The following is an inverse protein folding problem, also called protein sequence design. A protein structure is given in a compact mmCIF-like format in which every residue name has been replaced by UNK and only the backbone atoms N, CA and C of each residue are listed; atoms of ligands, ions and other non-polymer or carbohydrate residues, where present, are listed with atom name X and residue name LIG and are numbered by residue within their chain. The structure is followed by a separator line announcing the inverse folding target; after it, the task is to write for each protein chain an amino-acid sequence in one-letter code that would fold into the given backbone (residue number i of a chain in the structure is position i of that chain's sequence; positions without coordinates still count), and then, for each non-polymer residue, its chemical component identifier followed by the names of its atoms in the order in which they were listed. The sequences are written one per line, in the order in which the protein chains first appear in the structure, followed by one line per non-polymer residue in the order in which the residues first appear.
data_IF_305238849460
#
_entry.id   IF_305238849460
#
_cell.length_a   1.000
_cell.length_b   1.000
_cell.length_c   1.000
_cell.angle_alpha   90.00
_cell.angle_beta   90.00
_cell.angle_gamma   90.00
#
_symmetry.space_group_name_H-M   'P 1'
#
loop_
_entity.id
_entity.type
_entity.pdbx_description
1 polymer ?
#
# COMPACT_ATOMS: atom_id res chain seq x y z
N UNK A 1 1.39 21.40 31.70
CA UNK A 1 0.74 21.59 30.53
C UNK A 1 -0.37 22.38 30.73
N UNK A 2 -0.24 23.58 29.92
CA UNK A 2 -1.46 24.92 30.32
C UNK A 2 -2.36 24.18 29.17
N UNK A 3 -3.43 24.20 29.70
CA UNK A 3 -4.73 23.35 28.75
C UNK A 3 -5.10 24.33 27.40
N UNK A 4 -4.50 23.85 26.12
CA UNK A 4 -4.85 24.56 25.28
C UNK A 4 -6.11 25.79 25.00
N UNK A 5 -7.30 25.56 25.58
CA UNK A 5 -8.23 26.47 26.23
C UNK A 5 -8.14 27.74 26.68
N UNK A 6 -7.10 27.42 27.99
CA UNK A 6 -6.54 28.52 28.40
C UNK A 6 -6.13 29.45 27.51
N UNK A 7 -4.67 28.70 26.74
CA UNK A 7 -4.40 29.75 25.69
C UNK A 7 -5.08 30.43 24.83
N UNK A 8 -6.56 29.74 23.90
CA UNK A 8 -7.11 30.41 23.48
C UNK A 8 -7.87 31.19 24.24
N UNK A 9 -8.50 31.35 24.73
CA UNK A 9 -8.94 32.34 26.03
C UNK A 9 -8.14 33.82 26.18
N UNK A 10 -6.72 32.73 26.21
CA UNK A 10 -6.05 34.13 26.60
C UNK A 10 -5.50 35.03 25.35
N UNK A 11 -5.51 34.33 23.90
CA UNK A 11 -5.36 34.94 22.68
C UNK A 11 -6.67 36.25 22.36
N UNK A 12 -8.05 35.56 22.75
CA UNK A 12 -9.11 35.72 22.28
C UNK A 12 -9.02 37.24 23.40
N UNK A 13 -8.46 37.35 24.64
CA UNK A 13 -8.37 38.91 25.11
C UNK A 13 -7.53 39.51 24.95
N UNK A 14 -6.78 39.24 24.44
CA UNK A 14 -5.47 40.20 23.63
C UNK A 14 -6.08 40.56 22.69
N UNK A 15 -7.16 40.30 21.79
CA UNK A 15 -7.55 40.96 20.68
C UNK A 15 -8.97 41.32 20.41
N UNK A 16 -9.08 42.15 19.84
CA UNK A 16 -10.89 42.60 20.26
C UNK A 16 -11.79 41.91 19.30
N UNK A 17 -11.32 41.21 18.18
CA UNK A 17 -12.46 40.21 17.55
C UNK A 17 -11.33 38.61 17.29
N UNK A 18 -12.90 38.05 16.77
CA UNK A 18 -12.18 36.62 16.75
C UNK A 18 -11.34 36.41 15.30
N UNK A 19 -11.37 36.93 14.60
CA UNK A 19 -11.39 37.02 13.03
C UNK A 19 -9.74 38.05 13.37
N UNK A 20 -9.60 38.90 13.77
CA UNK A 20 -7.99 39.07 14.38
C UNK A 20 -7.02 38.07 14.89
N UNK A 21 -8.12 37.56 16.31
CA UNK A 21 -6.86 36.05 16.85
C UNK A 21 -6.71 35.22 15.31
N UNK A 22 -8.03 34.83 14.86
CA UNK A 22 -7.79 34.02 13.24
C UNK A 22 -6.16 34.21 12.42
N UNK A 23 -6.53 35.70 12.28
CA UNK A 23 -5.33 36.16 10.83
C UNK A 23 -3.98 35.97 11.72
N UNK A 24 -3.96 36.57 13.51
CA UNK A 24 -2.21 36.78 14.03
C UNK A 24 -2.24 35.04 14.41
N UNK A 25 -3.13 34.44 14.41
CA UNK A 25 -2.25 32.68 15.02
C UNK A 25 -3.06 31.88 13.65
N UNK A 26 -2.91 32.63 12.52
CA UNK A 26 -3.21 31.45 11.32
C UNK A 26 -3.91 30.69 11.74
N UNK A 27 -5.35 30.63 12.11
CA UNK A 27 -6.00 29.66 12.09
C UNK A 27 -7.22 29.93 10.99
N UNK A 28 -6.32 29.40 9.99
CA UNK A 28 -7.28 29.02 8.81
C UNK A 28 -8.94 28.72 9.23
N UNK A 29 -9.73 29.09 8.53
CA UNK A 29 -10.79 28.14 8.47
C UNK A 29 -10.85 26.59 7.68
N UNK A 30 -9.89 26.78 6.87
CA UNK A 30 -9.71 24.86 6.61
C UNK A 30 -8.25 24.53 7.56
N UNK A 31 -8.58 23.68 7.74
CA UNK A 31 -7.78 22.27 8.44
C UNK A 31 -6.62 22.05 7.46
N UNK A 32 -5.59 21.41 7.59
CA UNK A 32 -4.33 21.47 6.97
C UNK A 32 -4.44 20.30 6.55
N UNK A 33 -5.34 19.44 6.94
CA UNK A 33 -5.98 18.05 6.06
C UNK A 33 -6.77 18.72 4.49
N UNK A 34 -7.49 19.62 4.92
CA UNK A 34 -8.24 19.80 3.58
C UNK A 34 -7.63 20.92 2.49
N UNK A 35 -6.44 21.91 3.04
CA UNK A 35 -5.51 22.21 2.18
C UNK A 35 -4.91 21.26 1.29
N UNK A 36 -4.79 20.47 2.28
CA UNK A 36 -4.01 18.92 1.04
C UNK A 36 -4.90 18.38 0.53
N UNK A 37 -5.67 18.24 0.86
CA UNK A 37 -6.60 17.66 -0.22
C UNK A 37 -6.94 18.21 -1.38
N UNK A 38 -7.08 19.63 -1.03
CA UNK A 38 -7.40 20.35 -2.46
C UNK A 38 -6.38 20.61 -3.10
N UNK A 39 -5.35 20.33 -2.37
CA UNK A 39 -3.72 21.05 -3.39
C UNK A 39 -3.52 19.28 -4.68
N UNK A 40 -3.74 18.14 -3.51
CA UNK A 40 -3.94 16.92 -4.10
C UNK A 40 -4.62 16.82 -5.37
N UNK A 41 -5.95 17.21 -5.23
CA UNK A 41 -7.09 17.39 -5.77
C UNK A 41 -6.64 18.13 -7.70
N UNK A 42 -6.04 19.14 -7.28
CA UNK A 42 -5.58 19.93 -8.22
C UNK A 42 -4.63 19.30 -8.82
N UNK A 43 -3.51 19.35 -8.42
CA UNK A 43 -2.02 18.44 -8.53
C UNK A 43 -2.62 16.70 -9.72
N UNK A 44 -3.80 16.22 -9.50
CA UNK A 44 -4.50 15.03 -9.95
C UNK A 44 -4.83 15.55 -11.10
N UNK A 45 -5.75 16.76 -11.21
CA UNK A 45 -6.31 16.95 -12.90
C UNK A 45 -5.15 17.11 -13.60
N UNK A 46 -4.35 17.65 -13.04
CA UNK A 46 -3.28 17.97 -14.03
C UNK A 46 -2.44 16.93 -14.78
N UNK A 47 -2.21 15.44 -13.84
CA UNK A 47 -1.39 14.78 -13.92
C UNK A 47 -2.08 14.32 -14.64
N UNK A 48 -3.50 13.62 -14.50
CA UNK A 48 -4.26 12.49 -15.33
C UNK A 48 -4.21 12.22 -16.51
N UNK A 49 -4.33 13.65 -17.43
CA UNK A 49 -4.08 14.32 -18.52
C UNK A 49 -2.83 13.63 -19.21
N UNK A 50 -2.09 14.44 -18.47
CA UNK A 50 -0.36 13.95 -19.31
C UNK A 50 0.20 12.48 -18.68
N UNK A 51 -0.49 11.81 -18.18
CA UNK A 51 -0.08 10.07 -17.70
C UNK A 51 -1.16 9.53 -19.05
N UNK A 52 -2.11 10.24 -19.33
CA UNK A 52 -2.84 9.69 -20.69
C UNK A 52 -2.41 10.00 -22.03
N UNK A 53 -1.65 10.97 -21.87
CA UNK A 53 -0.91 11.36 -23.11
C UNK A 53 0.44 10.60 -23.30
N UNK A 54 1.26 10.44 -21.97
CA UNK A 54 2.53 9.59 -22.07
C UNK A 54 1.95 7.99 -22.52
N UNK A 55 0.98 7.66 -21.88
CA UNK A 55 0.74 6.57 -22.09
C UNK A 55 0.03 5.91 -23.78
N UNK A 56 -0.76 6.74 -23.85
CA UNK A 56 -1.27 6.70 -25.81
C UNK A 56 -0.02 6.81 -26.38
N UNK A 57 1.38 7.68 -25.73
CA UNK A 57 2.74 7.92 -26.76
C UNK A 57 3.54 6.29 -26.36
N UNK A 58 3.27 6.01 -25.31
CA UNK A 58 4.31 4.62 -24.95
C UNK A 58 3.72 3.44 -25.29
N UNK A 59 2.42 3.22 -25.45
CA UNK A 59 1.52 2.41 -26.79
C UNK A 59 2.09 2.46 -27.79
N UNK A 60 3.23 1.39 -28.02
CA UNK A 60 3.90 1.46 -29.89
C UNK A 60 2.36 0.40 -30.34
N UNK A 61 1.67 1.52 -30.85
CA UNK A 61 0.78 0.59 -31.86
C UNK A 61 1.07 -0.17 -32.74
N UNK A 62 2.21 0.45 -33.49
CA UNK A 62 2.51 -1.19 -34.50
C UNK A 62 3.02 -2.16 -34.12
N UNK A 63 3.82 -2.46 -32.76
CA UNK A 63 4.00 -3.34 -32.19
C UNK A 63 2.99 -4.06 -31.92
N UNK A 64 2.28 -3.42 -31.71
CA UNK A 64 0.94 -4.17 -30.89
C UNK A 64 0.14 -4.26 -32.21
N UNK A 65 -0.15 -3.74 -33.29
CA UNK A 65 -0.83 -4.21 -34.22
C UNK A 65 -0.21 -5.40 -34.95
N UNK A 66 1.38 -5.25 -35.20
CA UNK A 66 2.00 -6.79 -36.02
C UNK A 66 1.96 -7.95 -34.79
N UNK A 67 1.87 -7.73 -33.66
CA UNK A 67 1.82 -9.13 -32.82
C UNK A 67 0.38 -9.35 -32.81
N UNK A 68 -0.98 -8.61 -33.08
CA UNK A 68 -2.08 -8.97 -33.33
C UNK A 68 -2.10 -9.79 -34.57
N UNK A 69 -1.82 -9.51 -35.58
CA UNK A 69 -1.60 -9.81 -36.82
C UNK A 69 -1.08 -11.50 -36.92
N UNK A 70 0.08 -11.75 -36.28
CA UNK A 70 0.95 -12.96 -35.81
C UNK A 70 0.07 -14.06 -34.93
N UNK A 71 -0.39 -12.87 -34.42
CA UNK A 71 -1.34 -13.90 -32.87
C UNK A 71 -2.87 -14.33 -33.98
N UNK A 72 -3.49 -13.72 -34.97
CA UNK A 72 -4.62 -13.70 -35.36
C UNK A 72 -4.15 -14.86 -36.80
N UNK A 73 -3.23 -14.40 -37.39
CA UNK A 73 -2.78 -15.53 -38.39
C UNK A 73 -1.95 -16.79 -37.53
N UNK A 74 -1.39 -16.91 -36.63
CA UNK A 74 -1.43 -18.47 -35.91
C UNK A 74 -3.12 -18.92 -35.52
N UNK A 75 -4.31 -18.30 -35.78
CA UNK A 75 -5.40 -18.82 -34.82
C UNK A 75 -6.40 -19.48 -36.34
N UNK A 76 -6.07 -19.28 -37.32
CA UNK A 76 -6.54 -19.42 -38.83
C UNK A 76 -5.56 -21.39 -39.08
N UNK A 77 -4.70 -21.72 -38.65
CA UNK A 77 -4.09 -22.90 -38.53
C UNK A 77 -4.04 -23.73 -37.57
N UNK A 78 -4.19 -24.85 -36.50
CA UNK A 78 -4.52 -25.71 -36.16
C UNK A 78 -4.82 -25.16 -34.59
N UNK A 79 -6.21 -25.99 -34.55
CA UNK A 79 -6.24 -25.96 -32.66
C UNK A 79 -5.50 -27.10 -32.54
N UNK A 80 -4.36 -26.77 -31.78
CA UNK A 80 -3.75 -27.46 -30.74
C UNK A 80 -4.23 -27.44 -29.52
N UNK A 81 -4.52 -27.69 -28.49
CA UNK A 81 -4.80 -27.93 -27.04
C UNK A 81 -3.71 -27.49 -26.68
N UNK A 82 -3.48 -26.48 -25.98
CA UNK A 82 -2.17 -26.33 -25.41
C UNK A 82 -2.48 -24.96 -24.28
N UNK A 83 -2.83 -25.35 -23.28
CA UNK A 83 -3.60 -24.22 -21.89
C UNK A 83 -2.01 -23.87 -21.84
N UNK A 84 -2.44 -22.45 -22.33
CA UNK A 84 -1.46 -21.49 -21.58
C UNK A 84 -2.31 -21.12 -20.57
N UNK A 85 -1.75 -21.46 -19.46
CA UNK A 85 -2.24 -20.45 -18.11
C UNK A 85 -1.78 -19.45 -17.92
N UNK A 86 -1.90 -18.57 -18.18
CA UNK A 86 -1.94 -17.19 -18.34
C UNK A 86 -1.26 -16.23 -17.16
N UNK A 87 0.10 -16.27 -16.62
CA UNK A 87 1.01 -16.25 -15.88
C UNK A 87 1.31 -14.79 -16.36
N UNK A 88 0.65 -13.62 -16.30
CA UNK A 88 0.62 -12.45 -15.87
C UNK A 88 1.63 -11.80 -15.12
N UNK A 89 2.76 -11.90 -15.67
CA UNK A 89 4.05 -11.30 -14.89
C UNK A 89 4.04 -9.59 -14.82
N UNK A 90 3.36 -9.34 -13.84
CA UNK A 90 3.16 -8.13 -13.63
C UNK A 90 4.64 -7.65 -12.22
N UNK A 91 5.50 -6.91 -13.32
CA UNK A 91 6.66 -6.56 -12.44
C UNK A 91 5.88 -5.74 -11.66
N UNK A 92 6.02 -5.91 -10.20
CA UNK A 92 5.26 -5.30 -8.87
C UNK A 92 7.15 -5.01 -8.70
N UNK A 93 7.01 -3.38 -8.75
CA UNK A 93 7.65 -2.20 -8.34
C UNK A 93 8.01 -2.65 -7.05
N UNK A 94 8.83 -3.30 -6.66
CA UNK A 94 9.38 -3.78 -5.27
C UNK A 94 9.91 -2.27 -4.82
N UNK A 95 9.52 -1.58 -3.62
CA UNK A 95 10.26 -0.64 -3.12
C UNK A 95 10.89 -1.10 -2.22
N UNK A 96 12.34 -0.84 -2.79
CA UNK A 96 13.57 -1.67 -2.53
C UNK A 96 13.94 -0.86 -0.91
N UNK A 97 13.88 -1.20 0.07
CA UNK A 97 14.29 -1.19 1.92
C UNK A 97 15.50 -2.15 1.82
N UNK A 98 16.57 -1.75 1.48
CA UNK A 98 17.80 -2.20 1.95
C UNK A 98 17.98 -3.01 2.93
N UNK A 99 18.26 -4.47 2.70
CA UNK A 99 18.87 -5.09 3.94
C UNK A 99 19.03 -6.45 3.63
N UNK A 100 20.70 -6.75 3.34
CA UNK A 100 21.30 -7.72 3.64
C UNK A 100 21.19 -9.29 2.51
N UNK A 101 22.29 -9.86 2.09
CA UNK A 101 22.66 -10.79 1.03
C UNK A 101 22.00 -12.34 1.98
N UNK A 102 21.24 -13.10 1.40
CA UNK A 102 21.48 -14.45 1.40
C UNK A 102 20.43 -15.07 0.37
N UNK A 103 21.24 -15.83 -0.50
CA UNK A 103 20.71 -16.72 -1.63
C UNK A 103 18.87 -16.46 -2.16
N UNK A 104 18.97 -16.07 -3.88
CA UNK A 104 17.60 -15.48 -3.86
C UNK A 104 16.82 -16.36 -4.89
N UNK A 105 16.86 -17.85 -4.64
CA UNK A 105 16.18 -18.45 -5.32
C UNK A 105 15.05 -19.63 -4.36
N UNK A 106 14.14 -19.23 -3.26
CA UNK A 106 13.47 -19.43 -3.13
C UNK A 106 12.90 -18.90 -1.63
N UNK A 107 12.81 -17.32 -2.06
CA UNK A 107 12.31 -16.39 -1.04
C UNK A 107 10.56 -17.28 -0.55
N UNK A 108 10.12 -17.51 0.43
CA UNK A 108 8.74 -18.06 0.54
C UNK A 108 7.71 -16.05 0.61
N UNK A 109 6.81 -16.11 -0.73
CA UNK A 109 5.59 -15.20 -0.76
C UNK A 109 5.29 -14.33 0.40
N UNK A 110 5.51 -13.15 0.59
CA UNK A 110 5.60 -12.17 2.44
C UNK A 110 4.29 -12.98 2.63
N UNK A 111 4.38 -13.43 4.00
CA UNK A 111 3.40 -13.44 4.81
C UNK A 111 2.16 -12.64 5.38
N UNK A 112 0.75 -13.31 4.34
CA UNK A 112 0.09 -12.53 4.49
C UNK A 112 -0.84 -12.86 5.56
N UNK A 113 -0.96 -12.33 6.82
CA UNK A 113 -1.69 -12.64 8.34
C UNK A 113 -3.05 -12.54 7.85
N UNK A 114 -4.26 -13.43 8.78
CA UNK A 114 -5.29 -13.43 8.60
C UNK A 114 -6.26 -11.83 9.27
N UNK A 115 -6.94 -11.66 9.61
CA UNK A 115 -7.69 -10.56 9.73
C UNK A 115 -7.79 -10.16 11.58
N UNK A 116 -7.32 -11.16 12.50
CA UNK A 116 -7.62 -11.15 13.25
C UNK A 116 -6.09 -11.17 13.65
N UNK A 117 -4.75 -11.45 13.20
CA UNK A 117 -3.73 -11.51 13.41
C UNK A 117 -2.81 -10.39 13.32
N UNK A 118 -2.18 -9.95 14.30
CA UNK A 118 -1.28 -8.55 14.46
C UNK A 118 0.05 -8.74 14.76
N UNK A 119 0.69 -7.57 13.79
CA UNK A 119 2.76 -8.05 14.09
C UNK A 119 2.65 -6.54 15.00
N UNK A 120 3.38 -6.79 15.65
CA UNK A 120 4.05 -6.19 16.58
C UNK A 120 5.44 -6.29 16.93
N UNK A 121 6.30 -5.07 16.92
CA UNK A 121 7.97 -4.68 17.31
C UNK A 121 7.64 -4.55 19.22
N UNK A 122 8.53 -5.69 19.32
CA UNK A 122 8.64 -5.72 20.79
C UNK A 122 10.00 -5.41 20.65
N UNK A 123 10.32 -4.70 22.12
CA UNK A 123 12.06 -4.52 22.25
C UNK A 123 12.45 -5.02 23.54
N UNK A 124 13.20 -6.23 22.57
CA UNK A 124 13.87 -7.24 23.82
C UNK A 124 15.70 -6.93 23.75
N UNK A 125 15.39 -6.51 24.97
CA UNK A 125 16.59 -5.41 25.18
C UNK A 125 17.20 -4.39 24.55
N UNK A 126 18.92 -4.66 23.51
CA UNK A 126 18.83 -3.28 22.73
C UNK A 126 18.56 -3.78 21.38
N UNK A 127 17.51 -4.80 21.27
CA UNK A 127 16.93 -5.48 19.67
C UNK A 127 15.32 -4.60 19.57
N UNK A 128 15.28 -4.18 18.66
CA UNK A 128 13.53 -4.37 18.37
C UNK A 128 13.38 -5.45 17.06
N UNK A 129 12.14 -6.59 17.79
CA UNK A 129 11.97 -8.12 16.73
C UNK A 129 10.57 -7.76 16.69
N UNK A 130 10.62 -8.40 15.84
CA UNK A 130 9.21 -8.60 15.20
C UNK A 130 8.64 -9.74 15.74
N UNK A 131 7.43 -9.65 16.60
CA UNK A 131 6.47 -10.97 16.82
C UNK A 131 5.36 -10.92 16.17
N UNK A 132 4.57 -12.14 15.75
CA UNK A 132 3.60 -12.17 15.20
C UNK A 132 2.33 -13.01 16.39
N UNK A 133 1.03 -12.69 16.24
CA UNK A 133 0.19 -13.09 17.32
C UNK A 133 -1.14 -12.99 17.03
N UNK A 134 -1.71 -13.88 17.13
CA UNK A 134 -2.98 -14.74 16.05
C UNK A 134 -4.36 -14.54 17.13
N UNK A 135 -5.24 -14.86 16.96
CA UNK A 135 -6.94 -14.42 17.53
C UNK A 135 -6.67 -14.73 18.98
N UNK A 136 -5.85 -15.88 19.78
CA UNK A 136 -5.66 -16.51 20.74
C UNK A 136 -4.82 -15.77 21.19
N UNK A 137 -4.09 -14.75 21.11
CA UNK A 137 -2.91 -14.37 21.89
C UNK A 137 -1.65 -14.88 22.02
N UNK A 138 -1.59 -16.55 20.45
CA UNK A 138 -0.37 -17.01 20.89
C UNK A 138 0.62 -16.11 20.09
N UNK A 139 2.25 -16.26 20.62
CA UNK A 139 3.41 -15.52 19.88
C UNK A 139 4.00 -16.38 19.10
N UNK A 140 4.28 -16.10 17.55
CA UNK A 140 5.06 -16.60 17.17
C UNK A 140 6.81 -15.85 16.62
N UNK A 141 7.41 -15.85 16.91
CA UNK A 141 8.91 -14.90 16.85
C UNK A 141 10.00 -15.14 15.79
N UNK A 142 9.06 -15.69 14.70
CA UNK A 142 9.75 -15.99 13.55
C UNK A 142 8.32 -16.30 12.66
N UNK A 143 8.61 -15.48 10.72
CA UNK A 143 7.85 -15.48 9.71
C UNK A 143 7.23 -17.29 9.63
N UNK A 144 8.75 -18.01 9.43
CA UNK A 144 8.13 -19.57 9.13
C UNK A 144 7.21 -20.32 10.39
N UNK A 145 7.31 -19.64 11.29
CA UNK A 145 6.22 -20.34 12.64
C UNK A 145 5.13 -19.64 12.41
N UNK A 146 4.92 -18.26 12.31
CA UNK A 146 3.63 -17.89 12.18
C UNK A 146 2.89 -18.37 10.61
N UNK A 147 3.47 -18.52 9.67
CA UNK A 147 3.02 -19.46 8.30
C UNK A 147 2.50 -20.47 8.71
N UNK A 148 2.94 -21.30 9.00
CA UNK A 148 2.81 -22.89 9.54
C UNK A 148 1.48 -22.95 10.14
N UNK A 149 1.33 -21.67 11.49
CA UNK A 149 0.43 -21.55 12.18
C UNK A 149 -0.82 -21.01 11.48
N UNK A 150 -0.85 -19.96 10.36
CA UNK A 150 -2.08 -19.64 9.44
C UNK A 150 -2.09 -20.67 8.10
N UNK A 151 -1.68 -21.51 7.91
CA UNK A 151 -1.68 -22.39 6.70
C UNK A 151 -2.38 -23.27 7.18
N UNK A 152 -1.94 -23.52 8.76
CA UNK A 152 -3.05 -24.63 9.70
C UNK A 152 -4.42 -24.62 9.78
N UNK A 153 -4.54 -23.46 10.37
CA UNK A 153 -5.91 -22.48 10.54
C UNK A 153 -6.41 -22.66 9.04
N UNK A 154 -6.14 -22.11 7.88
CA UNK A 154 -6.68 -21.84 6.77
C UNK A 154 -6.94 -23.44 6.50
N UNK A 155 -6.45 -24.54 6.78
CA UNK A 155 -7.02 -25.71 6.31
C UNK A 155 -7.81 -26.12 7.26
N UNK A 156 -7.69 -25.88 8.32
CA UNK A 156 -8.97 -26.07 9.18
C UNK A 156 -9.84 -25.96 8.99
N UNK A 157 -9.92 -24.48 8.81
CA UNK A 157 -11.63 -23.51 7.71
C UNK A 157 -11.57 -24.17 6.85
N UNK A 158 -11.07 -24.39 5.64
CA UNK A 158 -11.49 -25.29 4.60
C UNK A 158 -12.15 -26.61 4.63
N UNK A 159 -11.78 -26.93 5.60
CA UNK A 159 -12.42 -28.80 6.32
C UNK A 159 -13.59 -28.69 6.74
N UNK A 160 -14.11 -27.80 7.48
CA UNK A 160 -15.32 -27.43 8.54
C UNK A 160 -16.23 -26.33 7.32
N UNK A 161 -16.38 -26.15 6.06
CA UNK A 161 -17.09 -25.41 5.13
C UNK A 161 -17.59 -26.92 4.19
#
# INVERSE_FOLDING_TARGET
AQHWLIRALQWLLEEETADAVAARHSFGPRTADEDALRDLAAASRDLFPALRELRSAAIDREVLADLTEHIGAAADGEAADGGSDGESSACDFGLSDGGEEESADDEPPPLVLPPEWQMQRVQRGKALVREYVDSNGNRYKTEALARRAVDEQRRSENMTS
#
